data_IF_492871707827
#
_entry.id   IF_492871707827
#
_cell.length_a   1.000
_cell.length_b   1.000
_cell.length_c   1.000
_cell.angle_alpha   90.00
_cell.angle_beta   90.00
_cell.angle_gamma   90.00
#
_symmetry.space_group_name_H-M   'P 1'
#
loop_
_entity.id
_entity.type
_entity.pdbx_description
1 polymer ?
#
# COMPACT_ATOMS: atom_id res chain seq x y z
N UNK A 1 -44.52 -19.67 -76.28
CA UNK A 1 -45.00 -19.16 -75.31
C UNK A 1 -44.41 -19.43 -74.04
N UNK A 2 -43.10 -18.36 -73.81
CA UNK A 2 -41.95 -18.22 -72.61
C UNK A 2 -42.86 -17.94 -71.40
N UNK A 3 -41.92 -18.65 -69.83
CA UNK A 3 -41.19 -18.63 -68.93
C UNK A 3 -41.11 -19.50 -68.24
N UNK A 4 -39.67 -19.78 -68.05
CA UNK A 4 -38.82 -20.30 -66.90
C UNK A 4 -39.02 -19.38 -65.23
N UNK A 5 -39.10 -19.68 -64.86
CA UNK A 5 -38.47 -19.53 -63.07
C UNK A 5 -38.35 -20.51 -62.10
N UNK A 6 -37.25 -20.52 -61.63
CA UNK A 6 -36.61 -20.80 -61.00
C UNK A 6 -36.42 -20.05 -59.43
N UNK A 7 -36.91 -21.35 -58.35
CA UNK A 7 -36.74 -20.97 -57.02
C UNK A 7 -35.42 -20.56 -56.71
N UNK A 8 -35.46 -19.42 -56.04
CA UNK A 8 -34.08 -19.13 -55.62
C UNK A 8 -33.89 -19.50 -54.31
N UNK A 9 -32.94 -20.31 -53.90
CA UNK A 9 -32.32 -20.92 -52.23
C UNK A 9 -31.85 -19.57 -51.61
N UNK A 10 -32.27 -19.01 -50.93
CA UNK A 10 -31.61 -18.11 -50.21
C UNK A 10 -31.27 -18.44 -49.28
N UNK A 11 -29.74 -18.28 -48.94
CA UNK A 11 -28.42 -18.33 -48.36
C UNK A 11 -28.73 -17.48 -46.90
N UNK A 12 -28.53 -17.91 -45.55
CA UNK A 12 -28.98 -17.15 -44.59
C UNK A 12 -27.47 -16.60 -44.68
N UNK A 13 -26.72 -15.67 -45.31
CA UNK A 13 -25.48 -14.44 -44.60
C UNK A 13 -25.34 -14.14 -43.20
N UNK A 14 -25.15 -15.24 -42.12
CA UNK A 14 -24.79 -14.26 -41.01
C UNK A 14 -23.59 -13.64 -41.25
N UNK A 15 -23.97 -12.11 -41.56
CA UNK A 15 -23.24 -11.14 -41.08
C UNK A 15 -23.38 -10.96 -39.59
N UNK A 16 -22.00 -10.50 -39.17
CA UNK A 16 -21.41 -10.24 -37.82
C UNK A 16 -22.37 -8.85 -37.91
N UNK A 17 -23.33 -8.44 -36.96
CA UNK A 17 -23.73 -7.01 -36.89
C UNK A 17 -22.51 -6.49 -36.27
N UNK A 18 -21.81 -5.11 -37.18
CA UNK A 18 -21.17 -4.36 -36.58
C UNK A 18 -22.06 -3.34 -35.72
N UNK A 19 -22.33 -3.10 -34.69
CA UNK A 19 -23.14 -1.88 -33.92
C UNK A 19 -22.42 -0.78 -34.04
N UNK A 20 -22.77 -0.21 -35.31
CA UNK A 20 -22.11 1.14 -35.37
C UNK A 20 -22.88 2.35 -34.20
N UNK A 21 -22.26 2.89 -33.14
CA UNK A 21 -22.93 3.88 -32.34
C UNK A 21 -22.97 4.10 -30.92
N UNK A 22 -22.21 2.66 -30.23
CA UNK A 22 -21.90 2.83 -28.21
C UNK A 22 -20.74 3.82 -28.26
N UNK A 23 -20.76 4.43 -27.81
CA UNK A 23 -19.49 5.14 -27.32
C UNK A 23 -18.73 3.99 -26.42
N UNK A 24 -17.49 3.88 -26.48
CA UNK A 24 -16.22 3.05 -26.38
C UNK A 24 -16.02 3.43 -25.08
N UNK A 25 -16.48 2.21 -24.36
CA UNK A 25 -16.92 1.99 -22.68
C UNK A 25 -15.51 1.23 -22.64
N UNK A 26 -15.10 1.18 -21.34
CA UNK A 26 -14.05 -0.05 -20.63
C UNK A 26 -14.70 -1.26 -20.58
N UNK A 27 -13.92 -1.82 -21.52
CA UNK A 27 -14.38 -3.18 -21.50
C UNK A 27 -13.27 -4.26 -21.70
N UNK A 28 -13.23 -5.07 -20.34
CA UNK A 28 -12.35 -6.66 -20.14
C UNK A 28 -12.45 -7.17 -21.43
N UNK A 29 -11.42 -7.62 -22.12
CA UNK A 29 -10.72 -8.58 -22.58
C UNK A 29 -9.98 -10.01 -21.87
N UNK A 30 -11.40 -11.04 -22.03
CA UNK A 30 -11.11 -12.28 -21.52
C UNK A 30 -11.01 -13.28 -22.86
N UNK A 31 -9.09 -13.28 -22.84
CA UNK A 31 -8.99 -14.25 -23.92
C UNK A 31 -7.98 -15.45 -23.15
N UNK A 32 -7.99 -16.56 -23.55
CA UNK A 32 -7.05 -17.76 -23.30
C UNK A 32 -5.74 -17.35 -23.64
N UNK A 33 -4.82 -17.39 -22.92
CA UNK A 33 -3.57 -16.84 -23.53
C UNK A 33 -3.28 -15.71 -22.92
N UNK A 34 -3.38 -15.03 -22.09
CA UNK A 34 -3.38 -13.71 -22.41
C UNK A 34 -2.34 -13.68 -20.85
N UNK A 35 -2.67 -14.58 -20.14
CA UNK A 35 -1.22 -14.86 -18.87
C UNK A 35 0.08 -15.20 -19.45
N UNK A 36 -0.11 -16.09 -20.17
CA UNK A 36 1.07 -16.49 -21.15
C UNK A 36 2.11 -15.09 -22.19
N UNK A 37 1.55 -13.81 -22.24
CA UNK A 37 1.92 -12.63 -22.44
C UNK A 37 3.29 -12.43 -21.61
N UNK A 38 4.36 -11.75 -22.12
CA UNK A 38 5.74 -11.17 -21.62
C UNK A 38 5.31 -10.01 -20.39
N UNK A 39 6.22 -9.60 -19.05
CA UNK A 39 5.83 -9.07 -18.36
C UNK A 39 5.60 -7.73 -18.88
N UNK A 40 4.59 -7.48 -17.94
CA UNK A 40 3.94 -5.74 -17.93
C UNK A 40 2.97 -5.73 -16.56
N UNK A 41 3.20 -4.32 -16.26
CA UNK A 41 3.06 -3.51 -15.53
C UNK A 41 2.62 -4.08 -14.09
N UNK A 42 1.66 -3.25 -12.92
CA UNK A 42 1.29 -3.96 -12.24
C UNK A 42 -0.11 -3.68 -11.66
N UNK A 43 -1.04 -3.93 -10.95
CA UNK A 43 -2.54 -3.76 -10.97
C UNK A 43 -2.49 -2.23 -11.28
N UNK A 44 -2.43 -0.97 -10.53
CA UNK A 44 -2.17 -0.01 -9.98
C UNK A 44 -1.40 0.93 -11.52
N UNK A 45 -0.67 0.32 -12.37
CA UNK A 45 0.41 0.67 -13.48
C UNK A 45 0.05 -0.06 -14.96
N UNK A 46 -1.28 0.03 -15.52
CA UNK A 46 -0.92 -0.72 -16.95
C UNK A 46 -0.48 -0.49 -17.27
N UNK A 47 -0.30 -1.07 -18.30
CA UNK A 47 1.16 -1.07 -19.87
C UNK A 47 -0.23 -0.29 -20.68
N UNK A 48 -0.18 0.61 -21.27
CA UNK A 48 -0.75 1.69 -22.50
C UNK A 48 0.04 0.61 -23.96
N UNK A 49 -1.09 -0.01 -24.69
CA UNK A 49 -0.65 -0.52 -25.91
C UNK A 49 -1.81 0.01 -26.82
N UNK A 50 -0.69 0.88 -27.50
CA UNK A 50 -1.21 2.01 -28.60
C UNK A 50 -1.04 1.18 -30.09
N UNK A 51 -0.53 0.21 -30.25
CA UNK A 51 -0.15 -0.51 -31.58
C UNK A 51 -0.10 -1.50 -31.40
N UNK A 52 -0.68 -2.36 -32.49
CA UNK A 52 -0.15 -3.39 -32.70
C UNK A 52 1.18 -4.95 -32.46
N UNK A 53 2.14 -3.41 -33.08
CA UNK A 53 3.42 -3.77 -32.61
C UNK A 53 3.84 -4.47 -31.19
N UNK A 54 3.23 -3.42 -30.06
CA UNK A 54 3.16 -3.20 -28.89
C UNK A 54 2.99 -3.92 -28.27
N UNK A 55 1.75 -5.13 -28.80
CA UNK A 55 0.74 -6.58 -28.07
C UNK A 55 1.67 -7.24 -28.75
N UNK A 56 2.30 -7.47 -30.11
CA UNK A 56 3.40 -8.46 -30.41
C UNK A 56 4.51 -8.45 -29.72
N UNK A 57 5.05 -7.32 -29.23
CA UNK A 57 5.93 -7.15 -28.49
C UNK A 57 6.29 -7.82 -27.01
N UNK A 58 5.25 -8.60 -27.11
CA UNK A 58 4.58 -9.12 -25.37
C UNK A 58 4.70 -10.43 -25.97
N UNK A 59 4.77 -10.42 -26.67
CA UNK A 59 4.48 -12.08 -27.70
C UNK A 59 3.56 -12.86 -27.79
N UNK A 60 1.90 -11.81 -28.17
CA UNK A 60 1.24 -12.27 -28.44
C UNK A 60 1.30 -13.00 -29.73
N UNK A 61 1.31 -14.42 -29.97
CA UNK A 61 0.79 -15.34 -31.41
C UNK A 61 -0.09 -14.75 -32.01
N UNK A 62 -0.03 -15.05 -33.59
CA UNK A 62 -0.55 -14.71 -34.30
C UNK A 62 -2.41 -14.58 -34.21
N UNK A 63 -2.67 -15.99 -33.42
CA UNK A 63 -3.96 -16.84 -33.30
C UNK A 63 -4.45 -15.27 -32.06
N UNK A 64 -3.89 -15.47 -31.17
CA UNK A 64 -4.30 -14.18 -29.92
C UNK A 64 -4.37 -12.85 -30.81
N UNK A 65 -3.23 -12.23 -31.27
CA UNK A 65 -3.32 -11.36 -32.10
C UNK A 65 -4.71 -10.98 -32.77
N UNK A 66 -5.19 -11.84 -33.57
CA UNK A 66 -5.90 -12.12 -34.58
C UNK A 66 -7.48 -12.07 -33.48
N UNK A 67 -7.40 -12.34 -32.41
CA UNK A 67 -8.40 -12.74 -31.90
C UNK A 67 -8.91 -11.48 -30.96
N UNK A 68 -7.95 -10.27 -30.54
CA UNK A 68 -7.91 -9.16 -30.09
C UNK A 68 -8.39 -8.58 -31.09
N UNK A 69 -7.75 -8.16 -32.32
CA UNK A 69 -8.43 -7.10 -33.50
C UNK A 69 -9.39 -7.40 -33.47
N UNK A 70 -10.18 -8.87 -33.89
CA UNK A 70 -11.64 -8.69 -33.44
C UNK A 70 -12.53 -8.01 -32.90
N UNK A 71 -11.89 -7.53 -31.14
CA UNK A 71 -12.65 -6.93 -30.57
C UNK A 71 -12.05 -5.64 -30.18
N UNK A 72 -10.95 -5.38 -30.67
CA UNK A 72 -10.41 -3.78 -30.02
C UNK A 72 -9.91 -3.27 -31.32
N UNK A 73 -10.38 -1.62 -31.67
CA UNK A 73 -10.22 -1.02 -32.71
C UNK A 73 -9.52 0.22 -32.12
N UNK A 74 -7.98 -0.27 -32.87
CA UNK A 74 -7.12 0.84 -31.99
C UNK A 74 -6.91 2.12 -32.24
N UNK A 75 -7.90 2.29 -33.63
CA UNK A 75 -8.10 3.65 -33.93
C UNK A 75 -9.53 4.82 -33.04
N UNK A 76 -10.25 4.06 -32.56
CA UNK A 76 -10.89 4.41 -31.26
C UNK A 76 -10.60 3.96 -29.94
N UNK A 77 -9.70 3.09 -29.73
CA UNK A 77 -9.63 2.53 -28.14
C UNK A 77 -7.93 2.40 -28.27
N UNK A 78 -7.64 2.18 -26.57
CA UNK A 78 -6.44 1.38 -26.45
C UNK A 78 -6.66 0.29 -25.91
N UNK A 79 -5.56 -0.33 -25.71
CA UNK A 79 -5.40 -1.44 -24.77
C UNK A 79 -4.74 -1.38 -23.36
N UNK A 80 -4.99 -1.72 -22.60
CA UNK A 80 -4.49 -1.53 -21.23
C UNK A 80 -4.07 -2.41 -20.32
N UNK A 81 -3.00 -3.40 -20.29
CA UNK A 81 -2.57 -4.88 -19.86
C UNK A 81 -2.27 -4.68 -18.56
N UNK A 82 -2.55 -5.35 -17.96
CA UNK A 82 -1.85 -5.83 -16.07
C UNK A 82 -1.24 -6.94 -16.31
N UNK A 83 -0.55 -7.60 -15.67
CA UNK A 83 -0.05 -8.79 -14.77
C UNK A 83 0.53 -8.48 -13.63
N UNK A 84 -0.18 -9.32 -12.88
CA UNK A 84 0.03 -9.26 -11.20
C UNK A 84 0.32 -11.19 -10.97
N UNK A 85 1.43 -11.21 -9.58
CA UNK A 85 1.07 -12.51 -8.97
C UNK A 85 0.79 -12.13 -7.38
N UNK A 86 -0.52 -12.77 -7.09
CA UNK A 86 -1.70 -13.00 -6.22
C UNK A 86 -1.96 -13.70 -5.65
N UNK A 87 -3.05 -13.44 -4.69
CA UNK A 87 -4.25 -14.79 -4.59
C UNK A 87 -4.93 -15.04 -5.56
N UNK A 88 -5.40 -16.42 -5.53
CA UNK A 88 -6.38 -16.87 -6.68
C UNK A 88 -7.96 -16.38 -6.21
N UNK A 89 -7.73 -15.67 -5.19
CA UNK A 89 -9.26 -15.11 -5.12
C UNK A 89 -8.99 -13.00 -5.36
N UNK A 90 -7.78 -12.80 -5.85
CA UNK A 90 -7.49 -11.64 -6.14
C UNK A 90 -8.27 -11.42 -7.32
N UNK A 91 -8.88 -9.90 -7.31
CA UNK A 91 -9.84 -9.25 -7.91
C UNK A 91 -9.27 -8.11 -8.21
N UNK A 92 -9.36 -7.64 -9.91
CA UNK A 92 -8.75 -6.56 -10.53
C UNK A 92 -10.19 -5.56 -11.47
N UNK A 93 -11.01 -4.53 -11.15
CA UNK A 93 -12.21 -4.07 -11.54
C UNK A 93 -11.72 -2.26 -12.04
N UNK A 94 -12.06 -2.06 -13.34
CA UNK A 94 -12.21 -0.76 -13.87
C UNK A 94 -13.50 0.07 -13.07
N UNK A 95 -12.42 0.81 -12.59
CA UNK A 95 -13.53 2.07 -12.09
C UNK A 95 -13.40 3.98 -12.28
N UNK A 96 -14.39 3.85 -13.25
CA UNK A 96 -14.71 5.54 -13.75
C UNK A 96 -15.03 6.47 -12.26
N UNK A 97 -14.12 7.75 -12.16
CA UNK A 97 -14.10 8.30 -11.26
C UNK A 97 -14.05 9.64 -11.99
N UNK A 98 -14.42 10.88 -11.02
CA UNK A 98 -14.13 11.79 -11.49
C UNK A 98 -13.15 12.88 -11.18
N UNK A 99 -12.50 13.74 -12.01
CA UNK A 99 -11.40 14.30 -11.76
C UNK A 99 -12.04 15.19 -10.52
N UNK A 100 -11.36 15.18 -8.93
CA UNK A 100 -11.20 16.39 -7.78
C UNK A 100 -10.68 17.46 -8.81
N UNK A 101 -12.37 18.43 -8.86
CA UNK A 101 -12.52 19.80 -9.54
C UNK A 101 -12.92 20.15 -10.83
N UNK A 102 -12.69 18.47 -11.78
CA UNK A 102 -13.60 18.92 -13.06
C UNK A 102 -14.11 17.84 -13.80
N UNK A 103 -14.85 18.20 -14.30
CA UNK A 103 -16.31 16.98 -15.11
C UNK A 103 -15.37 16.08 -15.63
N UNK A 104 -14.36 15.83 -15.98
CA UNK A 104 -13.45 14.42 -16.77
C UNK A 104 -13.54 13.11 -16.22
N UNK A 105 -14.45 12.30 -16.67
CA UNK A 105 -14.33 11.11 -16.24
C UNK A 105 -12.50 10.94 -16.41
N UNK A 106 -11.99 9.97 -15.18
CA UNK A 106 -10.88 8.79 -15.42
C UNK A 106 -11.35 8.04 -15.01
N UNK A 107 -9.78 6.83 -15.48
CA UNK A 107 -10.65 5.46 -15.07
C UNK A 107 -9.08 5.10 -14.19
N UNK A 108 -9.53 4.82 -13.38
CA UNK A 108 -8.47 3.50 -12.18
C UNK A 108 -8.90 2.14 -12.03
N UNK A 109 -7.98 1.51 -11.41
CA UNK A 109 -7.68 -0.24 -10.84
C UNK A 109 -7.93 0.12 -9.65
N UNK A 110 -9.15 -0.70 -8.93
CA UNK A 110 -9.36 -1.00 -7.76
C UNK A 110 -8.94 -3.13 -7.81
N UNK A 111 -7.67 -3.37 -7.62
CA UNK A 111 -7.56 -3.85 -6.73
C UNK A 111 -7.48 -4.29 -5.47
N UNK A 112 -8.62 -5.30 -4.96
CA UNK A 112 -8.32 -6.45 -4.01
C UNK A 112 -7.81 -7.93 -3.58
N UNK A 113 -6.81 -8.13 -2.78
CA UNK A 113 -6.20 -9.21 -2.37
C UNK A 113 -6.79 -9.80 -2.38
N UNK A 114 -6.96 -11.27 -2.63
CA UNK A 114 -7.50 -12.32 -1.97
C UNK A 114 -7.00 -12.81 -0.89
N UNK A 115 -7.29 -13.52 0.13
CA UNK A 115 -7.19 -13.78 1.31
C UNK A 115 -5.93 -15.37 1.34
N UNK A 116 -6.23 -16.01 0.42
CA UNK A 116 -5.39 -17.47 0.21
C UNK A 116 -4.22 -17.16 -0.14
N UNK A 117 -3.55 -18.44 0.51
CA UNK A 117 -1.89 -18.66 0.27
C UNK A 117 -1.13 -19.32 -1.39
N UNK A 118 -2.21 -19.30 -2.11
CA UNK A 118 -2.16 -19.67 -3.74
C UNK A 118 -1.44 -18.45 -4.75
N UNK A 119 -0.50 -17.96 -4.13
CA UNK A 119 0.34 -16.89 -5.48
C UNK A 119 0.18 -17.65 -6.92
N UNK A 120 -0.64 -17.02 -7.74
CA UNK A 120 -0.64 -17.37 -9.03
C UNK A 120 -0.71 -16.03 -10.03
N UNK A 121 0.07 -16.64 -11.29
CA UNK A 121 -0.25 -15.64 -12.02
C UNK A 121 -1.59 -15.10 -12.50
N UNK A 122 -1.63 -13.90 -12.94
CA UNK A 122 -3.42 -13.03 -13.21
C UNK A 122 -2.87 -12.37 -14.43
N UNK A 123 -3.29 -12.22 -15.10
CA UNK A 123 -3.68 -11.02 -16.18
C UNK A 123 -4.98 -10.59 -16.49
N UNK A 124 -5.20 -9.28 -17.14
CA UNK A 124 -6.13 -8.55 -17.41
C UNK A 124 -6.27 -7.33 -18.09
N UNK A 125 -6.59 -7.65 -19.56
CA UNK A 125 -6.67 -6.80 -20.70
C UNK A 125 -7.73 -5.88 -20.94
N UNK A 126 -7.96 -4.50 -20.94
CA UNK A 126 -8.86 -3.86 -21.15
C UNK A 126 -8.93 -3.09 -22.43
N UNK A 127 -10.04 -3.17 -22.70
CA UNK A 127 -9.95 -1.51 -23.80
C UNK A 127 -10.79 -0.45 -23.39
N UNK A 128 -10.09 0.56 -23.47
CA UNK A 128 -10.31 1.51 -22.93
C UNK A 128 -10.43 2.80 -23.88
N UNK A 129 -11.15 3.80 -24.28
CA UNK A 129 -11.47 5.17 -25.46
C UNK A 129 -10.12 6.00 -25.33
N UNK A 130 -9.64 6.21 -26.36
CA UNK A 130 -8.70 6.96 -26.64
C UNK A 130 -8.74 8.55 -25.66
N UNK A 131 -10.10 8.83 -25.48
CA UNK A 131 -10.15 10.50 -24.93
C UNK A 131 -10.69 10.25 -23.22
N UNK A 132 -10.45 8.63 -23.11
CA UNK A 132 -10.77 8.59 -21.23
C UNK A 132 -9.27 8.58 -20.83
N UNK A 133 -8.96 10.03 -19.71
CA UNK A 133 -7.99 9.62 -19.51
C UNK A 133 -7.39 8.56 -18.14
N UNK A 134 -6.78 8.34 -18.59
CA UNK A 134 -5.88 7.27 -17.34
C UNK A 134 -5.60 7.44 -16.12
N UNK A 135 -5.93 7.68 -15.33
CA UNK A 135 -5.43 7.53 -13.99
C UNK A 135 -3.90 7.17 -14.02
N UNK A 136 -2.51 7.22 -14.56
CA UNK A 136 -1.66 7.22 -14.00
C UNK A 136 -1.69 6.97 -12.70
N UNK A 137 -1.09 5.69 -11.75
CA UNK A 137 -0.92 5.74 -10.76
C UNK A 137 0.24 6.83 -10.25
N UNK A 138 -0.63 7.96 -9.87
CA UNK A 138 -0.30 8.37 -8.74
C UNK A 138 -1.16 7.33 -7.52
N UNK A 139 -0.02 6.77 -6.68
CA UNK A 139 -0.44 5.77 -6.42
C UNK A 139 -1.39 6.31 -5.34
N UNK A 140 -2.54 5.56 -5.56
CA UNK A 140 -3.71 5.82 -4.29
C UNK A 140 -3.26 6.57 -2.73
N UNK A 141 -1.99 5.73 -2.88
CA UNK A 141 -1.44 6.40 -1.64
C UNK A 141 -1.87 8.12 -1.21
N UNK A 142 -2.05 8.70 -2.22
CA UNK A 142 -1.91 9.98 -1.97
C UNK A 142 -3.15 10.67 -1.37
N UNK A 143 -4.45 10.36 -2.09
CA UNK A 143 -5.51 10.45 -1.23
C UNK A 143 -6.02 9.59 -0.13
N UNK A 144 -5.72 7.85 -0.66
CA UNK A 144 -5.73 6.87 0.67
C UNK A 144 -5.13 7.01 1.74
N UNK A 145 -3.89 7.58 1.53
CA UNK A 145 -2.75 7.47 3.22
C UNK A 145 -2.99 9.06 4.05
N UNK A 146 -3.78 10.67 2.29
CA UNK A 146 -3.67 11.48 3.37
C UNK A 146 -5.29 11.20 4.53
N UNK A 147 -6.11 10.49 3.77
CA UNK A 147 -7.21 9.75 4.40
C UNK A 147 -6.71 8.67 5.88
N UNK A 148 -6.24 7.49 5.34
CA UNK A 148 -5.96 6.77 6.74
C UNK A 148 -4.80 7.73 7.69
N UNK A 149 -3.92 8.67 7.07
CA UNK A 149 -3.74 9.79 8.22
C UNK A 149 -4.36 10.56 9.12
N UNK A 150 -5.54 11.23 8.28
CA UNK A 150 -6.77 11.89 9.15
C UNK A 150 -7.08 10.86 10.18
N UNK A 151 -7.80 9.78 9.36
CA UNK A 151 -8.41 8.74 10.37
C UNK A 151 -7.56 8.23 11.83
N UNK A 152 -5.83 8.40 11.47
CA UNK A 152 -5.27 7.82 12.42
C UNK A 152 -4.84 8.95 13.78
N UNK A 153 -5.19 10.13 13.26
CA UNK A 153 -5.50 11.77 13.65
C UNK A 153 -6.19 11.67 14.81
N UNK A 154 -7.39 11.44 13.93
CA UNK A 154 -8.85 11.49 15.26
C UNK A 154 -9.08 10.12 15.94
N UNK A 155 -8.83 8.96 15.99
CA UNK A 155 -8.12 8.37 16.78
C UNK A 155 -7.59 8.43 17.95
N UNK A 156 -6.14 8.73 17.07
CA UNK A 156 -5.31 9.10 18.46
C UNK A 156 -5.30 10.57 19.17
N UNK A 157 -6.54 11.62 18.99
CA UNK A 157 -6.89 12.18 19.60
C UNK A 157 -8.24 11.62 20.20
N UNK A 158 -9.50 10.97 20.40
CA UNK A 158 -9.80 9.97 21.09
C UNK A 158 -9.30 9.35 22.15
N UNK A 159 -8.26 8.61 22.00
CA UNK A 159 -7.02 7.39 22.67
C UNK A 159 -6.62 8.60 23.47
N UNK A 160 -5.98 9.75 23.36
CA UNK A 160 -5.06 10.57 24.13
C UNK A 160 -6.57 11.17 25.02
N UNK A 161 -7.30 11.61 24.84
CA UNK A 161 -8.39 11.86 26.03
C UNK A 161 -8.76 10.91 27.02
N UNK A 162 -9.40 9.88 26.04
CA UNK A 162 -9.53 8.55 27.05
C UNK A 162 -8.37 8.16 28.06
N UNK A 163 -7.12 8.36 27.75
CA UNK A 163 -6.54 8.14 28.87
C UNK A 163 -6.23 8.89 29.15
N UNK A 164 -6.03 10.34 29.48
CA UNK A 164 -5.67 11.66 30.12
C UNK A 164 -4.10 12.29 29.76
N UNK A 165 -4.22 11.80 28.45
CA UNK A 165 -2.35 11.99 27.86
C UNK A 165 -1.10 10.77 28.08
N UNK A 166 -1.80 9.94 28.79
CA UNK A 166 -0.65 9.23 29.86
C UNK A 166 -0.36 7.54 28.48
N UNK A 167 0.88 7.41 28.22
CA UNK A 167 0.81 6.59 27.28
C UNK A 167 2.82 6.59 27.36
N UNK A 168 2.95 5.40 26.91
CA UNK A 168 4.22 5.26 26.28
C UNK A 168 4.66 4.42 24.54
N UNK A 169 5.97 4.83 24.64
CA UNK A 169 5.72 4.14 23.04
C UNK A 169 7.03 4.29 22.68
N UNK A 170 7.64 2.95 21.85
CA UNK A 170 9.17 2.31 21.47
C UNK A 170 9.15 2.88 20.09
N UNK A 171 10.98 2.97 19.89
CA UNK A 171 11.24 3.02 18.41
C UNK A 171 12.56 2.28 18.58
N UNK A 172 12.69 1.55 17.51
CA UNK A 172 13.85 0.19 17.85
C UNK A 172 14.69 0.18 16.11
N UNK A 173 15.58 0.51 16.01
CA UNK A 173 16.74 0.30 15.63
C UNK A 173 17.22 -1.09 15.48
N UNK A 174 17.65 -1.68 13.99
CA UNK A 174 18.59 -3.09 14.03
C UNK A 174 19.48 -3.03 12.98
N UNK A 175 20.81 -3.27 13.53
CA UNK A 175 21.74 -3.14 12.19
C UNK A 175 22.11 -4.31 11.66
N UNK A 176 22.69 -4.80 10.30
CA UNK A 176 22.57 -6.07 9.44
C UNK A 176 24.05 -6.88 10.71
N UNK A 177 24.70 -6.23 11.57
CA UNK A 177 25.68 -6.46 12.42
C UNK A 177 25.49 -7.08 13.73
N UNK A 178 23.87 -6.95 13.96
CA UNK A 178 22.90 -7.62 15.15
C UNK A 178 22.48 -7.13 16.51
N UNK A 179 23.52 -5.46 16.37
CA UNK A 179 22.91 -4.41 17.12
C UNK A 179 21.47 -4.35 17.12
N UNK A 180 21.07 -4.26 18.13
CA UNK A 180 19.39 -3.55 17.97
C UNK A 180 19.80 -2.61 19.58
N UNK A 181 19.08 -1.90 18.72
CA UNK A 181 18.41 -0.28 19.89
C UNK A 181 17.01 -0.19 20.08
N UNK A 182 16.63 0.32 21.37
CA UNK A 182 15.33 0.66 21.66
C UNK A 182 14.74 1.60 22.47
N UNK A 183 14.76 2.90 22.13
CA UNK A 183 14.24 4.12 23.28
C UNK A 183 12.65 3.98 23.21
N UNK A 184 12.59 3.71 24.75
CA UNK A 184 10.98 4.15 25.08
C UNK A 184 10.83 5.54 25.58
N UNK A 185 9.92 5.84 24.98
CA UNK A 185 9.33 7.32 25.82
C UNK A 185 8.27 6.71 26.35
N UNK A 186 8.00 7.74 27.75
CA UNK A 186 7.42 7.61 28.45
C UNK A 186 6.74 9.18 28.14
N UNK A 187 5.47 9.31 28.52
CA UNK A 187 4.49 10.58 28.32
C UNK A 187 3.84 10.67 29.71
N UNK A 188 3.01 11.45 30.43
CA UNK A 188 2.53 11.83 31.66
C UNK A 188 2.05 13.09 30.97
N UNK A 189 0.58 13.12 31.37
CA UNK A 189 -0.21 14.30 31.03
C UNK A 189 -0.02 15.06 29.84
N UNK A 190 -0.02 14.15 28.39
CA UNK A 190 0.75 14.65 26.99
C UNK A 190 1.85 15.24 27.36
N UNK A 191 3.22 15.46 28.35
CA UNK A 191 4.28 15.85 28.19
C UNK A 191 5.48 14.63 28.64
N UNK A 192 6.25 14.40 27.92
CA UNK A 192 7.27 13.62 27.78
C UNK A 192 8.05 13.48 29.41
N UNK A 193 8.03 12.65 30.04
CA UNK A 193 7.93 12.71 31.34
C UNK A 193 9.29 11.57 31.46
N UNK A 194 9.90 10.42 31.11
CA UNK A 194 11.19 10.32 30.40
C UNK A 194 11.62 9.36 29.37
N UNK A 195 12.71 8.95 29.09
CA UNK A 195 13.51 9.07 28.09
C UNK A 195 14.36 7.87 28.07
N UNK A 196 14.12 6.39 27.84
CA UNK A 196 15.37 5.07 28.28
C UNK A 196 15.48 4.74 27.20
N UNK A 197 16.69 4.63 26.84
CA UNK A 197 17.43 3.88 25.77
C UNK A 197 18.29 2.54 25.96
N UNK A 198 18.26 1.65 25.41
CA UNK A 198 18.70 0.20 25.76
C UNK A 198 19.62 -0.32 24.55
N UNK A 199 20.92 -0.59 24.86
CA UNK A 199 21.73 -1.55 23.34
C UNK A 199 21.41 -3.08 23.85
N UNK A 200 20.67 -3.46 23.17
CA UNK A 200 20.96 -5.12 22.74
C UNK A 200 21.59 -5.51 21.92
N UNK A 201 22.85 -6.05 22.29
CA UNK A 201 23.43 -7.13 21.52
C UNK A 201 23.32 -8.32 21.37
N UNK A 202 23.07 -9.24 20.12
CA UNK A 202 23.33 -10.85 19.80
C UNK A 202 23.53 -11.44 21.29
N UNK A 203 22.67 -12.69 21.73
CA UNK A 203 23.27 -12.95 22.41
C UNK A 203 24.39 -13.44 22.48
N UNK A 204 25.18 -13.94 22.93
CA UNK A 204 26.74 -14.51 22.91
C UNK A 204 26.29 -16.06 21.96
N UNK A 205 26.87 -16.43 21.16
CA UNK A 205 26.68 -17.35 20.36
C UNK A 205 26.95 -18.68 21.54
N UNK A 206 27.35 -18.42 22.56
CA UNK A 206 27.72 -19.45 23.84
C UNK A 206 26.43 -19.60 24.91
N UNK A 207 26.24 -20.54 24.94
CA UNK A 207 25.46 -20.55 26.10
C UNK A 207 26.15 -19.81 27.51
N UNK A 208 25.38 -18.91 28.08
CA UNK A 208 25.70 -18.70 29.79
C UNK A 208 26.47 -19.96 30.12
N UNK A 209 27.42 -19.28 31.19
CA UNK A 209 28.32 -20.90 31.77
C UNK A 209 27.30 -21.18 33.53
N UNK A 210 26.90 -21.44 34.06
CA UNK A 210 26.45 -21.76 34.84
C UNK A 210 26.88 -20.95 35.93
N UNK A 211 26.12 -19.60 36.58
CA UNK A 211 26.55 -18.71 37.69
C UNK A 211 27.33 -17.52 36.83
N UNK A 212 27.21 -17.74 36.07
CA UNK A 212 27.58 -16.13 35.12
C UNK A 212 26.31 -15.25 35.06
N UNK A 213 26.46 -14.37 35.76
CA UNK A 213 25.57 -12.71 35.05
C UNK A 213 24.89 -12.75 33.95
N UNK A 214 23.36 -12.44 33.80
CA UNK A 214 23.35 -12.27 32.07
C UNK A 214 24.08 -11.04 32.05
N UNK A 215 24.01 -10.90 30.64
CA UNK A 215 24.43 -9.34 30.31
C UNK A 215 23.32 -8.31 30.36
N UNK A 216 23.80 -7.26 31.11
CA UNK A 216 22.96 -6.32 31.34
C UNK A 216 22.74 -5.60 30.29
N UNK A 217 21.27 -5.14 29.76
CA UNK A 217 21.18 -4.42 28.66
C UNK A 217 21.85 -3.24 29.11
N UNK A 218 23.12 -2.46 27.85
CA UNK A 218 23.72 -1.19 27.96
C UNK A 218 22.31 0.02 27.79
N UNK A 219 22.84 0.73 28.81
CA UNK A 219 21.46 2.09 28.48
C UNK A 219 21.75 3.20 29.32
N UNK A 220 20.78 4.00 29.21
CA UNK A 220 20.51 5.17 29.90
C UNK A 220 19.32 5.59 30.25
N UNK A 221 18.92 6.72 31.14
CA UNK A 221 17.53 6.63 31.60
C UNK A 221 17.63 8.40 31.91
N UNK A 222 16.62 9.23 30.86
CA UNK A 222 16.56 10.82 30.92
C UNK A 222 15.27 11.20 31.43
N UNK A 223 15.32 11.97 32.87
CA UNK A 223 13.95 12.48 33.30
C UNK A 223 14.51 13.89 33.22
N UNK A 224 13.54 14.79 33.54
CA UNK A 224 13.15 16.45 33.82
C UNK A 224 14.08 17.00 32.84
N UNK A 225 15.17 17.88 33.59
CA UNK A 225 16.07 18.88 32.84
C UNK A 225 16.88 17.67 32.24
N UNK A 226 17.40 16.33 32.10
CA UNK A 226 17.95 15.59 31.62
C UNK A 226 17.62 15.52 30.00
N UNK A 227 16.30 15.76 29.93
CA UNK A 227 15.73 15.02 28.47
C UNK A 227 16.05 16.04 27.44
N UNK A 228 16.59 14.96 26.41
CA UNK A 228 17.21 15.02 25.04
C UNK A 228 18.83 15.83 25.13
N UNK A 229 19.31 15.41 26.36
CA UNK A 229 21.21 15.43 26.84
C UNK A 229 22.27 14.17 25.43
N UNK A 230 21.51 13.07 25.50
CA UNK A 230 21.94 12.22 25.40
C UNK A 230 21.73 12.12 23.28
N UNK A 231 22.56 12.40 22.40
CA UNK A 231 22.29 12.16 21.04
C UNK A 231 22.15 10.54 20.48
N UNK A 232 22.09 9.58 21.38
CA UNK A 232 21.44 8.24 21.06
C UNK A 232 20.17 8.19 20.91
N UNK A 233 19.69 7.44 20.35
CA UNK A 233 18.15 6.88 20.21
C UNK A 233 16.98 8.17 19.87
N UNK A 234 15.85 7.70 19.84
CA UNK A 234 15.23 8.51 19.42
C UNK A 234 14.56 9.83 20.69
N UNK A 235 14.08 10.89 19.19
CA UNK A 235 13.90 11.99 20.27
C UNK A 235 13.31 12.27 21.46
N UNK A 236 13.08 12.82 22.60
CA UNK A 236 11.98 13.15 23.70
C UNK A 236 11.33 13.84 22.63
N UNK A 237 10.42 13.37 22.21
CA UNK A 237 9.29 14.02 21.43
C UNK A 237 7.64 13.45 22.05
N UNK A 238 6.26 13.98 21.45
CA UNK A 238 5.28 13.39 22.06
C UNK A 238 4.87 12.61 20.59
N UNK A 239 3.93 11.82 20.90
CA UNK A 239 2.87 11.62 19.34
C UNK A 239 2.69 12.84 18.70
N UNK A 240 1.60 13.49 19.72
CA UNK A 240 1.57 14.86 18.62
C UNK A 240 2.86 15.45 18.11
N UNK A 241 3.65 15.78 18.32
CA UNK A 241 4.66 16.64 17.66
C UNK A 241 5.16 15.70 16.48
N UNK A 242 5.21 14.52 16.64
CA UNK A 242 5.18 13.32 15.13
C UNK A 242 4.07 12.96 14.59
N UNK A 243 3.37 13.34 14.88
CA UNK A 243 2.33 13.03 14.13
C UNK A 243 1.72 14.46 13.31
N UNK A 244 1.96 15.96 13.64
CA UNK A 244 2.78 17.09 12.78
C UNK A 244 3.31 16.99 11.55
N UNK A 245 4.20 15.75 11.61
CA UNK A 245 5.19 15.49 10.21
C UNK A 245 4.37 14.56 9.19
N UNK A 246 3.39 13.71 9.76
CA UNK A 246 2.61 12.58 9.07
C UNK A 246 1.68 13.36 7.63
N UNK A 247 0.79 14.40 8.41
CA UNK A 247 0.14 15.08 6.92
C UNK A 247 0.97 16.10 6.08
N UNK A 248 2.11 16.16 6.03
CA UNK A 248 2.24 17.05 4.77
C UNK A 248 3.59 15.61 4.13
N UNK A 249 4.19 14.91 4.98
CA UNK A 249 4.18 13.40 3.89
C UNK A 249 3.60 12.61 3.38
N UNK A 250 2.18 12.65 3.67
CA UNK A 250 0.80 11.92 3.36
C UNK A 250 0.34 12.56 2.31
N UNK A 251 1.03 14.10 2.06
CA UNK A 251 0.32 14.69 1.15
C UNK A 251 1.13 15.43 -0.37
N UNK A 252 2.71 14.93 0.20
CA UNK A 252 3.28 15.09 -0.61
C UNK A 252 3.04 14.49 -2.40
N UNK A 253 3.74 15.27 -3.27
CA UNK A 253 3.69 14.64 -4.62
C UNK A 253 4.84 13.64 -4.51
N UNK A 254 5.06 12.26 -4.93
CA UNK A 254 5.86 11.49 -4.87
C UNK A 254 6.85 11.24 -6.22
N UNK A 255 8.04 11.39 -6.00
CA UNK A 255 8.68 11.50 -7.33
C UNK A 255 8.69 10.19 -7.93
N UNK A 256 8.97 9.67 -9.37
CA UNK A 256 9.02 8.32 -9.68
C UNK A 256 9.86 7.16 -9.18
N UNK A 257 11.05 7.65 -8.28
CA UNK A 257 11.99 6.84 -7.56
C UNK A 257 11.91 7.11 -5.99
N UNK A 258 10.56 7.30 -5.50
CA UNK A 258 10.18 7.61 -4.38
C UNK A 258 8.99 6.61 -3.64
N UNK A 259 9.08 5.95 -3.00
CA UNK A 259 8.35 5.36 -2.20
C UNK A 259 8.01 6.01 -0.67
N UNK A 260 6.69 5.82 -0.40
CA UNK A 260 5.44 6.15 0.69
C UNK A 260 5.82 5.25 1.46
N UNK A 261 5.08 5.08 2.83
CA UNK A 261 5.06 3.91 3.32
C UNK A 261 4.42 5.17 4.58
N UNK A 262 3.00 4.69 4.52
CA UNK A 262 1.65 4.59 5.58
C UNK A 262 1.52 3.80 6.62
N UNK A 263 1.71 2.96 7.76
CA UNK A 263 0.98 2.38 8.13
C UNK A 263 0.60 2.49 10.05
N UNK A 264 -0.49 1.74 10.52
CA UNK A 264 -1.42 2.00 11.45
C UNK A 264 -1.29 0.52 11.77
N UNK A 265 -1.49 0.55 13.42
CA UNK A 265 -1.32 -0.57 14.41
C UNK A 265 -2.71 -1.00 14.21
N UNK A 266 -3.66 -2.04 14.79
CA UNK A 266 -4.20 -2.35 15.27
C UNK A 266 -5.50 -1.47 15.98
N UNK A 267 -4.98 -0.79 16.76
CA UNK A 267 -5.90 0.32 17.25
C UNK A 267 -6.03 1.67 16.25
N UNK A 268 -5.02 1.28 15.15
CA UNK A 268 -5.48 2.66 14.06
C UNK A 268 -4.66 3.93 14.40
N UNK A 269 -4.21 3.54 15.13
CA UNK A 269 -2.94 4.76 15.02
C UNK A 269 -1.98 4.54 14.27
N UNK A 270 -1.17 5.55 13.84
CA UNK A 270 -0.22 5.81 13.15
C UNK A 270 1.14 5.01 13.38
N UNK A 271 2.43 4.07 12.95
CA UNK A 271 3.51 3.30 13.42
C UNK A 271 4.18 4.10 12.35
N UNK A 272 3.86 4.25 10.85
CA UNK A 272 4.63 4.91 10.06
C UNK A 272 4.48 5.50 9.20
N UNK A 273 5.15 6.72 8.96
CA UNK A 273 4.76 7.68 8.23
C UNK A 273 6.38 8.54 7.23
N UNK A 274 6.47 8.17 6.26
CA UNK A 274 8.22 8.40 5.74
C UNK A 274 7.95 8.14 4.52
N UNK A 275 8.67 8.96 3.79
CA UNK A 275 9.04 8.37 2.15
C UNK A 275 10.53 8.18 1.92
N UNK A 276 10.80 7.20 1.64
CA UNK A 276 12.35 6.79 1.03
C UNK A 276 12.64 6.84 -0.28
N UNK A 277 13.91 7.08 -0.39
CA UNK A 277 14.11 7.06 -2.17
C UNK A 277 14.84 6.04 -2.68
N UNK A 278 14.02 4.95 -3.60
CA UNK A 278 14.21 3.58 -3.48
C UNK A 278 15.73 3.51 -4.65
N UNK A 279 16.71 4.32 -4.72
CA UNK A 279 18.01 4.20 -5.60
C UNK A 279 18.80 3.72 -4.71
N UNK A 280 18.65 4.36 -3.18
CA UNK A 280 19.37 4.20 -2.07
C UNK A 280 19.06 2.85 -1.68
N UNK A 281 20.18 1.96 -2.03
CA UNK A 281 19.86 0.54 -1.47
C UNK A 281 20.30 0.36 0.17
N UNK A 282 20.93 0.95 0.57
CA UNK A 282 21.91 0.61 1.57
C UNK A 282 21.77 2.18 2.56
N UNK A 283 21.32 1.64 3.98
CA UNK A 283 21.25 3.31 4.80
C UNK A 283 20.34 3.81 4.36
N UNK A 284 19.57 3.87 3.18
CA UNK A 284 18.52 5.02 3.49
C UNK A 284 18.07 5.75 4.44
N UNK A 285 18.02 6.86 4.42
CA UNK A 285 17.87 7.92 5.61
C UNK A 285 16.26 8.54 5.40
N UNK A 286 15.81 7.75 6.37
CA UNK A 286 13.87 7.76 6.94
C UNK A 286 13.72 9.46 7.90
N UNK A 287 12.98 10.16 7.15
CA UNK A 287 12.90 11.14 7.61
C UNK A 287 11.16 10.92 7.63
N UNK A 288 10.76 11.33 9.26
CA UNK A 288 9.31 11.00 9.54
C UNK A 288 8.67 10.39 10.19
N UNK A 289 7.87 9.31 10.81
CA UNK A 289 7.18 8.71 11.91
C UNK A 289 7.65 7.58 11.66
N UNK A 290 8.42 7.15 12.91
CA UNK A 290 8.96 5.26 12.89
C UNK A 290 8.65 4.81 14.29
N UNK A 291 7.59 4.38 14.38
CA UNK A 291 7.47 3.84 16.11
C UNK A 291 6.77 2.03 15.97
N UNK A 292 7.63 1.55 16.79
CA UNK A 292 7.32 -0.12 17.04
C UNK A 292 6.32 -0.48 17.62
N UNK A 293 6.14 0.29 18.73
CA UNK A 293 4.61 -0.05 20.07
C UNK A 293 4.37 1.37 20.30
N UNK A 294 3.21 1.22 20.44
CA UNK A 294 2.56 2.13 21.31
C UNK A 294 1.39 1.68 22.41
N UNK A 295 1.91 1.96 23.57
CA UNK A 295 0.83 1.46 25.00
C UNK A 295 0.27 2.50 25.21
N UNK A 296 -1.15 2.20 25.47
CA UNK A 296 -1.82 3.39 25.57
C UNK A 296 -2.23 2.92 27.61
N UNK A 297 -2.06 4.19 27.97
CA UNK A 297 -2.12 4.56 29.65
C UNK A 297 -0.39 3.83 29.85
N UNK A 298 -0.73 4.11 30.99
CA UNK A 298 0.77 3.82 32.20
C UNK A 298 0.75 2.21 32.46
N UNK A 299 1.76 1.45 32.51
CA UNK A 299 1.31 0.27 33.11
C UNK A 299 1.43 0.29 34.48
N UNK A 300 0.30 0.04 35.42
CA UNK A 300 0.27 0.34 37.23
C UNK A 300 1.55 -0.53 37.47
N UNK A 301 2.20 -0.06 38.01
CA UNK A 301 3.92 -0.66 39.18
C UNK A 301 2.91 -2.37 39.67
N UNK A 302 3.19 -2.97 38.83
CA UNK A 302 3.00 -4.44 39.44
C UNK A 302 2.29 -4.92 40.49
N UNK A 303 1.15 -5.55 39.87
CA UNK A 303 0.35 -6.62 40.48
C UNK A 303 -0.10 -6.72 41.64
N UNK A 304 -1.36 -5.62 41.63
CA UNK A 304 -2.41 -5.94 42.91
C UNK A 304 -3.51 -6.59 42.60
N UNK A 305 -3.76 -7.42 42.94
CA UNK A 305 -5.12 -7.94 42.23
C UNK A 305 -6.36 -6.88 42.82
N UNK A 306 -7.05 -6.82 41.77
CA UNK A 306 -8.59 -6.22 42.40
C UNK A 306 -9.28 -6.88 43.32
N UNK A 307 -9.35 -6.39 44.73
CA UNK A 307 -10.36 -7.05 45.32
C UNK A 307 -11.51 -6.93 44.69
N UNK A 308 -11.85 -8.47 44.64
CA UNK A 308 -12.98 -9.64 44.08
C UNK A 308 -13.90 -8.98 45.10
N UNK A 309 -14.62 -7.58 45.09
CA UNK A 309 -15.85 -6.75 45.44
C UNK A 309 -16.99 -8.34 45.68
N UNK A 310 -16.31 -8.50 46.91
CA UNK A 310 -17.67 -9.27 47.60
C UNK A 310 -18.99 -8.73 47.85
N UNK A 311 -19.70 -9.27 47.12
CA UNK A 311 -21.49 -8.90 46.91
C UNK A 311 -21.77 -9.47 48.24
N UNK A 312 -22.29 -8.96 48.86
CA UNK A 312 -22.97 -9.48 50.56
C UNK A 312 -24.16 -8.46 51.05
#
# INVERSE_FOLDING_TARGET
MFRRSMQLLILFALCPVIVDGAEPEVRRIDLPGLSALGRPGKPTEPVELTSWDAVKALGAGEDLLQAIKKQVDLEQERLLFVRWQGSGQDRLEPVLTTEPGGDGAVLTFRHQPGRTRDLRQHAAMFAVPRTLKLAHAEPAAANGDVALVKQALQQWGEQRDKFDGNYLYTVSTSSFSGLRTQTTITIRNNKVFRRTFQKFMQPALEPLRPGQPEPVPQGWDEEGDQLGSHQEGAPAITLDALYEKAEPIASRKLEAFEKRYVRTNKQGLLTSCFIIDTRIADDVPIDGLVVNQITLGLPQPDGQPKDAETNR
#
